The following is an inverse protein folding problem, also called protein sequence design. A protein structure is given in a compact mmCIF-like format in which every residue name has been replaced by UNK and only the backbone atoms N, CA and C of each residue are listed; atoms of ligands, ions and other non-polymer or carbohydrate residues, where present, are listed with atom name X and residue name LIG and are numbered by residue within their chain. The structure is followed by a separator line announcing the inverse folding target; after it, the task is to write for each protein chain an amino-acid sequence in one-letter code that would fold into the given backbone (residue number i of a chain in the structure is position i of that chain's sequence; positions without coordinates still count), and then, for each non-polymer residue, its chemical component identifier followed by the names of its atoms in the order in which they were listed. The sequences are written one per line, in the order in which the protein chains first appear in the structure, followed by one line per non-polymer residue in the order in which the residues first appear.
data_IF_201298193467
#
_entry.id   IF_201298193467
#
_cell.length_a   1.000
_cell.length_b   1.000
_cell.length_c   1.000
_cell.angle_alpha   90.00
_cell.angle_beta   90.00
_cell.angle_gamma   90.00
#
_symmetry.space_group_name_H-M   'P 1'
#
loop_
_entity.id
_entity.type
_entity.pdbx_description
1 polymer ?
#
# COMPACT_ATOMS: atom_id res chain seq x y z
N UNK A 1 12.37 -10.44 -10.59
CA UNK A 1 12.75 -9.91 -9.25
C UNK A 1 13.91 -10.16 -8.11
N UNK A 2 14.17 -9.26 -8.07
CA UNK A 2 15.53 -9.03 -7.09
C UNK A 2 15.49 -10.49 -5.88
N UNK A 3 16.45 -10.97 -5.00
CA UNK A 3 16.11 -11.53 -4.46
C UNK A 3 15.42 -11.14 -3.04
N UNK A 4 16.09 -10.11 -2.97
CA UNK A 4 15.72 -9.37 -1.74
C UNK A 4 14.03 -9.59 -1.50
N UNK A 5 13.34 -8.97 -2.75
CA UNK A 5 12.26 -8.77 -2.49
C UNK A 5 11.17 -9.97 -2.09
N UNK A 6 11.61 -10.91 -2.35
CA UNK A 6 10.83 -12.20 -1.67
C UNK A 6 11.11 -11.91 -0.46
N UNK A 7 12.18 -11.95 -0.10
CA UNK A 7 12.31 -11.70 1.89
C UNK A 7 12.26 -10.41 2.46
N UNK A 8 11.63 -9.63 1.24
CA UNK A 8 10.75 -8.25 2.15
C UNK A 8 9.47 -8.28 2.26
N UNK A 9 9.04 -9.23 1.08
CA UNK A 9 7.00 -9.63 1.21
C UNK A 9 6.69 -10.69 2.33
N UNK A 10 8.23 -11.62 2.81
CA UNK A 10 7.75 -12.05 3.56
C UNK A 10 7.54 -12.16 5.07
N UNK A 11 7.72 -10.61 5.55
CA UNK A 11 7.47 -10.09 6.62
C UNK A 11 5.88 -9.71 7.20
N UNK A 12 5.41 -9.66 5.87
CA UNK A 12 3.79 -9.04 5.99
C UNK A 12 2.70 -10.97 5.73
N UNK A 13 3.77 -12.14 5.63
CA UNK A 13 3.31 -12.92 5.61
C UNK A 13 1.64 -14.05 6.68
N UNK A 14 2.22 -13.12 7.72
CA UNK A 14 1.24 -13.29 8.97
C UNK A 14 -0.02 -12.43 8.83
N UNK A 15 -0.34 -11.53 7.73
CA UNK A 15 -1.25 -11.06 7.79
C UNK A 15 -2.17 -11.82 6.83
N UNK A 16 -1.86 -12.47 5.97
CA UNK A 16 -2.65 -13.23 5.21
C UNK A 16 -2.74 -14.69 5.52
N UNK A 17 -4.60 -14.82 5.19
CA UNK A 17 -4.71 -16.49 5.99
C UNK A 17 -4.66 -17.27 4.91
N UNK A 18 -4.57 -17.23 4.02
CA UNK A 18 -4.45 -17.69 2.65
C UNK A 18 -3.13 -17.63 1.60
N UNK A 19 -3.01 -19.05 0.70
CA UNK A 19 -1.46 -18.45 0.41
C UNK A 19 -1.94 -17.56 -1.31
N UNK A 20 -3.37 -17.93 -1.87
CA UNK A 20 -3.70 -16.83 -2.80
C UNK A 20 -3.72 -15.23 -2.20
N UNK A 21 -4.10 -14.78 -0.92
CA UNK A 21 -3.52 -13.44 -0.89
C UNK A 21 -1.95 -13.08 -0.60
N UNK A 22 -0.94 -14.58 -0.47
CA UNK A 22 0.29 -13.80 -0.05
C UNK A 22 1.01 -13.84 -1.63
N UNK A 23 0.60 -14.89 -2.62
CA UNK A 23 0.74 -14.81 -4.05
C UNK A 23 0.03 -13.23 -4.93
N UNK A 24 -0.99 -12.68 -4.74
CA UNK A 24 -1.36 -11.68 -4.58
C UNK A 24 -0.84 -9.99 -5.01
N UNK A 25 -0.88 -10.15 -3.11
CA UNK A 25 0.17 -9.24 -2.53
C UNK A 25 1.68 -8.90 -2.99
N UNK A 26 2.65 -10.43 -3.32
CA UNK A 26 3.58 -10.06 -3.83
C UNK A 26 3.54 -9.48 -5.57
N UNK A 27 2.67 -10.06 -6.11
CA UNK A 27 2.28 -9.45 -7.53
C UNK A 27 1.83 -8.04 -7.81
N UNK A 28 0.63 -7.79 -6.83
CA UNK A 28 0.75 -6.19 -6.46
C UNK A 28 1.74 -5.42 -6.56
N UNK A 29 2.37 -5.69 -5.62
CA UNK A 29 3.57 -4.83 -4.66
C UNK A 29 4.71 -5.14 -6.03
N UNK A 30 4.89 -6.36 -6.42
CA UNK A 30 5.84 -6.18 -7.81
C UNK A 30 5.74 -5.33 -8.94
N UNK A 31 4.17 -5.50 -9.40
CA UNK A 31 3.85 -4.49 -10.21
C UNK A 31 3.77 -2.89 -9.84
N UNK A 32 3.70 -2.53 -8.93
CA UNK A 32 4.04 -1.39 -8.20
C UNK A 32 5.18 -0.91 -8.59
N UNK A 33 6.78 -1.97 -8.07
CA UNK A 33 7.76 -1.85 -8.12
C UNK A 33 8.59 -2.17 -10.04
N UNK A 34 7.68 -2.46 -10.64
CA UNK A 34 7.87 -3.11 -12.11
C UNK A 34 7.78 -1.54 -12.81
N UNK A 35 8.54 -2.23 -13.60
CA UNK A 35 8.40 -0.68 -14.81
C UNK A 35 7.27 -0.84 -15.71
N UNK A 36 6.29 -0.37 -15.04
CA UNK A 36 5.27 -0.24 -16.31
C UNK A 36 4.64 1.17 -16.08
N UNK A 37 4.16 1.81 -17.43
CA UNK A 37 4.02 2.63 -18.01
C UNK A 37 2.77 3.56 -17.21
N UNK A 38 2.02 2.85 -16.50
CA UNK A 38 0.54 3.14 -15.83
C UNK A 38 0.57 2.50 -14.40
N UNK A 39 0.50 2.61 -13.36
CA UNK A 39 0.33 1.93 -12.20
C UNK A 39 -1.34 1.69 -11.98
N UNK A 40 -1.75 1.39 -13.00
CA UNK A 40 -2.84 0.66 -13.39
C UNK A 40 -2.93 -0.90 -12.95
N UNK A 41 -4.48 -1.20 -12.47
CA UNK A 41 -4.29 -3.24 -12.27
C UNK A 41 -4.50 -3.81 -13.76
N UNK A 42 -5.01 -3.36 -15.35
CA UNK A 42 -4.72 -3.91 -16.04
C UNK A 42 -3.27 -3.96 -16.81
N UNK A 43 -2.48 -2.99 -16.53
CA UNK A 43 -1.19 -3.11 -16.96
C UNK A 43 -0.17 -3.53 -16.12
N UNK A 44 -0.90 -3.62 -14.65
CA UNK A 44 0.56 -4.41 -13.30
C UNK A 44 0.10 -5.98 -13.65
N UNK A 45 -1.06 -6.39 -14.16
CA UNK A 45 -1.54 -7.83 -14.81
C UNK A 45 -0.89 -8.12 -15.95
N UNK A 46 -1.19 -7.38 -16.58
CA UNK A 46 -0.25 -7.39 -18.58
C UNK A 46 1.11 -7.85 -17.83
N UNK A 47 1.80 -6.92 -17.07
CA UNK A 47 3.46 -7.07 -16.34
C UNK A 47 3.63 -8.51 -16.36
N UNK A 48 2.96 -8.99 -15.52
CA UNK A 48 2.77 -9.96 -14.65
C UNK A 48 2.74 -11.64 -15.07
N UNK A 49 3.81 -12.55 -15.34
CA UNK A 49 3.23 -13.25 -15.58
C UNK A 49 2.22 -14.57 -14.94
N UNK A 50 2.35 -14.28 -13.89
CA UNK A 50 1.26 -14.85 -13.20
C UNK A 50 -0.37 -13.84 -12.55
N UNK A 51 0.12 -13.16 -12.74
CA UNK A 51 -1.30 -11.60 -12.58
C UNK A 51 -2.06 -11.82 -13.11
N UNK A 52 -3.50 -12.44 -12.43
CA UNK A 52 -5.00 -12.24 -13.09
C UNK A 52 -5.34 -10.96 -12.69
N UNK A 53 -5.87 -10.11 -13.70
CA UNK A 53 -6.80 -8.85 -13.09
C UNK A 53 -8.10 -9.07 -11.99
N UNK A 54 -8.96 -10.04 -12.21
CA UNK A 54 -9.69 -10.53 -10.98
C UNK A 54 -9.30 -10.84 -9.82
N UNK A 55 -8.07 -11.55 -9.69
CA UNK A 55 -7.47 -12.06 -8.57
C UNK A 55 -6.82 -10.46 -8.05
N UNK A 56 -6.19 -10.04 -8.44
CA UNK A 56 -5.43 -8.35 -7.80
C UNK A 56 -6.75 -7.73 -7.32
N UNK A 57 -7.72 -7.52 -8.20
CA UNK A 57 -8.81 -6.88 -8.23
C UNK A 57 -9.36 -7.42 -6.46
N UNK A 58 -9.73 -8.45 -6.59
CA UNK A 58 -10.65 -9.28 -5.66
C UNK A 58 -9.65 -9.20 -4.28
N UNK A 59 -8.41 -9.09 -4.26
CA UNK A 59 -7.45 -9.10 -3.47
C UNK A 59 -7.30 -7.59 -2.74
N UNK A 60 -7.56 -6.59 -3.53
CA UNK A 60 -7.53 -5.09 -3.01
C UNK A 60 -8.93 -4.61 -2.23
N UNK A 61 -10.21 -5.46 -2.63
CA UNK A 61 -11.23 -5.22 -2.42
C UNK A 61 -12.28 -5.42 -1.64
N UNK A 62 -11.93 -6.91 -1.75
CA UNK A 62 -12.78 -7.93 -0.94
C UNK A 62 -12.40 -8.97 -0.20
N UNK A 63 -10.96 -9.01 -0.32
CA UNK A 63 -10.46 -9.82 0.39
C UNK A 63 -9.82 -9.68 1.96
N UNK A 64 -9.95 -9.91 2.86
CA UNK A 64 -10.15 -10.26 4.23
C UNK A 64 -8.88 -10.01 4.55
N UNK A 65 -8.11 -8.90 4.58
CA UNK A 65 -6.85 -8.38 5.14
C UNK A 65 -7.38 -6.86 5.96
N UNK A 66 -6.30 -6.13 7.14
CA UNK A 66 -6.74 -5.10 7.32
C UNK A 66 -5.73 -4.37 6.98
N UNK A 67 -6.10 -3.21 6.70
CA UNK A 67 -4.83 -2.15 6.22
C UNK A 67 -4.38 -1.34 7.56
N UNK A 68 -5.13 -1.40 8.46
CA UNK A 68 -4.24 -0.54 9.95
C UNK A 68 -3.37 -1.54 10.22
N UNK A 69 -3.81 -3.27 10.38
CA UNK A 69 -2.32 -4.11 10.88
C UNK A 69 -1.00 -4.17 9.43
N UNK A 70 -1.56 -4.45 8.25
CA UNK A 70 -1.10 -4.14 7.10
C UNK A 70 0.24 -2.57 7.75
N UNK A 71 -0.57 -1.22 8.17
CA UNK A 71 0.55 -0.28 8.34
C UNK A 71 1.01 -0.51 9.60
N UNK A 72 0.75 -0.90 10.59
CA UNK A 72 1.61 -1.34 11.59
C UNK A 72 2.60 -2.47 11.82
N UNK A 73 2.43 -3.50 10.64
CA UNK A 73 3.62 -4.13 10.51
C UNK A 73 4.60 -3.36 9.55
N UNK A 74 4.35 -2.40 8.46
CA UNK A 74 5.10 -1.65 8.33
C UNK A 74 6.07 -0.87 9.27
N UNK A 75 5.19 -0.37 10.09
CA UNK A 75 6.08 0.58 10.94
C UNK A 75 7.16 -0.51 11.53
N UNK A 76 6.25 -1.79 12.41
CA UNK A 76 7.35 -2.43 12.89
C UNK A 76 8.54 -2.98 12.14
N UNK A 77 9.02 -3.06 10.53
CA UNK A 77 9.68 -3.70 10.04
C UNK A 77 10.57 -2.12 9.99
N UNK A 78 9.95 -0.70 9.65
CA UNK A 78 10.82 0.17 10.06
C UNK A 78 11.78 0.52 11.31
N UNK A 79 10.95 0.08 12.15
CA UNK A 79 11.45 0.34 13.42
C UNK A 79 13.03 -0.89 13.91
N UNK A 80 12.48 -1.84 13.38
CA UNK A 80 13.53 -3.17 12.92
C UNK A 80 15.14 -3.13 12.97
N UNK A 81 14.76 -1.98 11.64
CA UNK A 81 15.99 -1.98 10.72
C UNK A 81 17.31 -0.83 10.89
N UNK A 82 17.86 -0.64 10.96
CA UNK A 82 18.69 0.23 11.81
C UNK A 82 19.17 1.23 10.97
N UNK A 83 19.07 1.59 9.58
CA UNK A 83 18.23 2.41 8.46
C UNK A 83 17.56 3.15 8.43
N UNK A 84 16.65 2.76 9.09
CA UNK A 84 14.71 3.37 8.95
C UNK A 84 14.43 3.91 10.18
N UNK A 85 15.17 3.07 11.63
CA UNK A 85 14.69 3.08 12.94
C UNK A 85 14.68 4.57 13.41
N UNK A 86 13.82 4.99 13.41
CA UNK A 86 13.75 6.79 14.24
C UNK A 86 15.13 6.67 15.46
N UNK A 87 15.70 7.52 15.24
CA UNK A 87 16.78 8.00 16.53
C UNK A 87 16.15 8.94 17.53
N UNK A 88 16.91 8.76 18.69
CA UNK A 88 17.37 10.26 19.81
C UNK A 88 16.98 11.25 18.94
N UNK A 89 17.49 11.73 17.88
CA UNK A 89 17.76 13.19 17.42
C UNK A 89 17.23 12.98 16.07
N UNK A 90 16.06 12.54 15.89
CA UNK A 90 15.42 12.39 14.85
C UNK A 90 14.38 13.92 14.20
N UNK A 91 14.54 13.62 13.02
CA UNK A 91 13.27 15.12 12.64
C UNK A 91 12.22 14.31 11.98
N UNK A 92 11.27 14.77 12.44
CA UNK A 92 10.14 14.46 12.05
C UNK A 92 9.74 15.50 11.15
N UNK A 93 9.43 14.82 9.52
CA UNK A 93 8.78 15.83 8.48
C UNK A 93 6.79 15.69 8.57
N UNK A 94 6.22 16.55 9.26
CA UNK A 94 4.60 16.89 8.90
C UNK A 94 4.29 17.69 7.56
N UNK A 95 3.51 17.24 6.56
CA UNK A 95 3.35 17.62 4.91
C UNK A 95 2.03 17.06 5.20
N UNK A 96 1.07 18.07 4.99
CA UNK A 96 -0.14 17.73 4.49
C UNK A 96 -0.43 17.28 3.10
N UNK A 97 -0.38 15.96 2.18
CA UNK A 97 -0.82 16.08 0.69
C UNK A 97 -2.18 15.56 0.71
N UNK A 98 -2.57 16.51 -0.06
CA UNK A 98 -3.60 16.04 -0.85
C UNK A 98 -4.12 15.53 -2.63
N UNK A 99 -4.29 14.64 -2.10
CA UNK A 99 -4.53 13.97 -3.70
C UNK A 99 -6.31 14.13 -4.30
N UNK A 100 -6.35 15.14 -4.91
CA UNK A 100 -7.86 15.14 -5.06
C UNK A 100 -8.48 14.25 -6.07
N UNK A 101 -9.24 13.34 -5.80
CA UNK A 101 -9.79 12.62 -6.12
C UNK A 101 -10.67 13.35 -7.38
N UNK A 102 -11.16 12.76 -7.84
CA UNK A 102 -12.20 13.08 -9.04
C UNK A 102 -13.25 11.72 -9.44
N UNK A 103 -14.58 11.96 -9.56
CA UNK A 103 -15.65 10.88 -10.08
C UNK A 103 -17.03 10.89 -8.57
N UNK A 104 -17.46 10.35 -8.83
CA UNK A 104 -19.03 10.24 -8.16
C UNK A 104 -19.00 9.77 -6.80
N UNK A 105 -18.27 8.66 -6.86
CA UNK A 105 -17.95 8.50 -5.21
C UNK A 105 -16.88 8.95 -4.26
N UNK A 106 -16.94 10.38 -4.72
CA UNK A 106 -15.67 11.77 -4.05
C UNK A 106 -16.53 12.30 -3.23
N UNK A 107 -17.43 12.53 -3.18
CA UNK A 107 -18.93 13.39 -2.33
C UNK A 107 -18.04 13.17 -0.76
N UNK A 108 -18.12 11.84 -0.42
CA UNK A 108 -17.86 11.47 1.14
C UNK A 108 -16.32 11.71 1.44
N UNK A 109 -15.47 11.48 0.16
CA UNK A 109 -14.21 12.11 0.50
C UNK A 109 -13.59 13.41 0.72
N UNK A 110 -14.63 14.15 -0.35
CA UNK A 110 -13.96 15.84 -0.16
C UNK A 110 -14.70 16.49 1.16
N UNK A 111 -16.13 16.01 1.20
CA UNK A 111 -17.33 16.55 2.61
C UNK A 111 -16.32 16.35 3.78
N UNK A 112 -15.19 15.08 4.09
CA UNK A 112 -14.17 15.31 5.20
C UNK A 112 -13.22 15.96 5.20
N UNK A 113 -12.36 16.09 3.48
CA UNK A 113 -11.62 16.84 3.85
C UNK A 113 -11.48 18.21 3.84
N UNK A 114 -13.18 18.45 3.60
CA UNK A 114 -13.34 20.39 3.78
C UNK A 114 -13.98 20.19 5.37
N UNK A 115 -14.13 19.33 5.74
CA UNK A 115 -14.70 19.65 7.74
C UNK A 115 -12.78 19.56 8.24
N UNK A 116 -11.72 18.67 7.75
CA UNK A 116 -10.72 18.93 8.33
C UNK A 116 -9.90 20.72 8.10
N UNK A 117 -9.67 20.53 6.78
CA UNK A 117 -9.61 22.25 6.54
C UNK A 117 -9.73 23.29 6.82
N UNK A 118 -11.00 23.27 7.40
CA UNK A 118 -11.74 24.61 8.57
C UNK A 118 -11.12 23.61 9.88
N UNK A 119 -10.91 22.52 10.77
CA UNK A 119 -10.54 22.75 11.58
C UNK A 119 -9.04 22.87 11.68
N UNK A 120 -8.22 22.66 10.92
CA UNK A 120 -7.04 23.01 11.07
C UNK A 120 -6.30 24.40 10.29
N UNK A 121 -7.38 24.82 10.66
CA UNK A 121 -7.13 26.70 10.61
C UNK A 121 -6.61 26.74 11.62
N UNK A 122 -4.75 27.03 11.80
CA UNK A 122 -4.22 27.75 12.91
C UNK A 122 -3.77 29.18 12.60
#
# INVERSE_FOLDING_TARGET
MPPCFESWCQQFDSLFTRKSQKKAFRTYVAGLFGDVERKNLAQITQGTVDGSYNQIRHFLTDSPWSELAMNEERLDIMMSRRQTKIGKNCTIILDDSGHRKSGHETDSILEKSEKLTKECQW
#
